data_IF_383779773499
#
_entry.id   IF_383779773499
#
_cell.length_a   1.000
_cell.length_b   1.000
_cell.length_c   1.000
_cell.angle_alpha   90.00
_cell.angle_beta   90.00
_cell.angle_gamma   90.00
#
_symmetry.space_group_name_H-M   'P 1'
#
loop_
_entity.id
_entity.type
_entity.pdbx_description
1 polymer ?
#
# COMPACT_ATOMS: atom_id res chain seq x y z
N UNK A 1 -29.63 -52.65 -40.30
CA UNK A 1 -29.21 -52.64 -39.58
C UNK A 1 -28.30 -50.98 -39.68
N UNK A 2 -28.84 -49.99 -38.18
CA UNK A 2 -28.22 -49.80 -37.02
C UNK A 2 -26.43 -48.89 -37.99
N UNK A 3 -26.68 -47.83 -37.54
CA UNK A 3 -26.64 -46.38 -37.23
C UNK A 3 -25.49 -45.49 -37.77
N UNK A 4 -25.50 -44.33 -38.07
CA UNK A 4 -24.91 -43.51 -38.81
C UNK A 4 -24.68 -42.74 -37.27
N UNK A 5 -23.64 -41.96 -37.25
CA UNK A 5 -23.40 -40.80 -36.24
C UNK A 5 -22.67 -40.46 -34.73
N UNK A 6 -21.49 -40.77 -34.93
CA UNK A 6 -20.50 -40.77 -33.62
C UNK A 6 -20.97 -39.00 -33.64
N UNK A 7 -21.38 -38.63 -33.09
CA UNK A 7 -21.39 -36.71 -32.30
C UNK A 7 -20.50 -37.49 -31.34
N UNK A 8 -19.00 -36.70 -31.51
CA UNK A 8 -18.21 -35.87 -30.27
C UNK A 8 -18.60 -34.76 -30.03
N UNK A 9 -19.43 -34.58 -28.75
CA UNK A 9 -19.29 -33.93 -27.86
C UNK A 9 -18.01 -32.99 -27.72
N UNK A 10 -17.90 -31.76 -28.26
CA UNK A 10 -16.76 -30.72 -28.04
C UNK A 10 -16.83 -30.08 -26.67
N UNK A 11 -16.68 -30.49 -25.49
CA UNK A 11 -17.27 -29.54 -24.21
C UNK A 11 -16.01 -28.79 -24.29
N UNK A 12 -16.51 -27.22 -24.65
CA UNK A 12 -15.40 -26.28 -23.99
C UNK A 12 -15.42 -26.01 -22.73
N UNK A 13 -14.24 -26.19 -22.01
CA UNK A 13 -13.67 -25.55 -21.00
C UNK A 13 -13.50 -24.39 -21.20
N UNK A 14 -14.84 -23.76 -20.86
CA UNK A 14 -14.58 -22.42 -20.48
C UNK A 14 -13.84 -21.98 -19.06
N UNK A 15 -12.43 -21.85 -19.46
CA UNK A 15 -11.71 -21.14 -18.05
C UNK A 15 -12.42 -20.05 -18.07
N UNK A 16 -13.07 -19.87 -16.95
CA UNK A 16 -13.45 -18.94 -16.14
C UNK A 16 -12.16 -18.11 -14.97
N UNK A 17 -11.79 -16.93 -15.69
CA UNK A 17 -10.54 -16.08 -14.81
C UNK A 17 -11.37 -15.32 -13.90
N UNK A 18 -10.86 -16.52 -12.89
CA UNK A 18 -10.92 -15.91 -11.32
C UNK A 18 -10.55 -14.33 -11.39
N UNK A 19 -11.14 -13.20 -11.53
CA UNK A 19 -11.08 -11.97 -11.19
C UNK A 19 -10.47 -11.76 -9.65
N UNK A 20 -8.98 -11.39 -9.34
CA UNK A 20 -9.41 -11.40 -7.77
C UNK A 20 -7.96 -10.52 -7.97
N UNK A 21 -9.04 -9.30 -7.45
CA UNK A 21 -8.55 -7.33 -7.15
C UNK A 21 -8.51 -7.28 -5.58
N UNK A 22 -7.90 -6.41 -5.40
CA UNK A 22 -7.71 -6.01 -4.01
C UNK A 22 -7.48 -4.45 -4.02
N UNK A 23 -7.91 -3.69 -3.32
CA UNK A 23 -7.79 -2.28 -2.96
C UNK A 23 -7.57 -1.84 -1.07
N UNK A 24 -7.07 -0.87 -0.88
CA UNK A 24 -7.65 -0.23 0.08
C UNK A 24 -8.97 0.05 0.57
N UNK A 25 -9.18 -0.81 1.88
CA UNK A 25 -10.64 -0.38 2.36
C UNK A 25 -10.59 0.71 3.66
N UNK A 26 -9.28 0.90 4.49
CA UNK A 26 -9.40 1.71 5.33
C UNK A 26 -7.63 1.58 5.38
N UNK A 27 -7.09 2.91 5.04
CA UNK A 27 -8.08 4.36 5.06
C UNK A 27 -9.18 4.66 3.97
N UNK A 28 -10.02 5.04 3.46
CA UNK A 28 -10.83 5.09 2.35
C UNK A 28 -10.06 5.63 1.07
N UNK A 29 -9.99 5.12 -0.18
CA UNK A 29 -9.28 5.79 -0.92
C UNK A 29 -10.14 6.82 -1.76
N UNK A 30 -9.24 7.57 -2.49
CA UNK A 30 -10.15 9.18 -3.06
C UNK A 30 -11.60 8.76 -3.81
N UNK A 31 -11.32 8.09 -4.48
CA UNK A 31 -12.57 7.57 -5.72
C UNK A 31 -13.02 6.59 -5.15
N UNK A 32 -12.97 5.87 -3.73
CA UNK A 32 -13.53 4.64 -3.41
C UNK A 32 -15.05 5.31 -3.00
N UNK A 33 -16.04 4.30 -2.83
CA UNK A 33 -17.68 3.99 -2.54
C UNK A 33 -17.59 4.60 -1.00
N UNK A 34 -16.30 4.49 -0.46
CA UNK A 34 -16.77 4.14 1.52
C UNK A 34 -16.11 5.82 1.62
N UNK A 35 -15.98 6.40 0.72
CA UNK A 35 -14.78 7.84 0.83
C UNK A 35 -16.10 9.06 1.33
N UNK A 36 -16.44 9.01 2.14
CA UNK A 36 -17.10 10.04 2.93
C UNK A 36 -16.70 11.58 2.32
N UNK A 37 -16.13 11.90 1.80
CA UNK A 37 -15.98 13.17 0.63
C UNK A 37 -15.73 13.40 -0.38
N UNK A 38 -16.15 11.90 -0.88
CA UNK A 38 -16.04 11.68 -2.79
C UNK A 38 -17.87 11.75 -2.98
N UNK A 39 -17.83 12.66 -3.93
CA UNK A 39 -18.73 13.23 -4.91
C UNK A 39 -19.13 12.67 -5.76
N UNK A 40 -18.29 13.11 -6.82
CA UNK A 40 -18.53 11.69 -8.03
C UNK A 40 -18.43 10.99 -8.12
N UNK A 41 -19.06 9.54 -9.47
CA UNK A 41 -19.45 8.72 -9.28
C UNK A 41 -17.97 8.28 -8.93
N UNK A 42 -17.82 6.91 -8.16
CA UNK A 42 -17.04 6.17 -7.64
C UNK A 42 -16.35 5.43 -9.50
N UNK A 43 -14.72 4.77 -9.16
CA UNK A 43 -14.40 4.26 -9.71
C UNK A 43 -14.58 3.08 -9.59
N UNK A 44 -14.99 2.39 -10.63
CA UNK A 44 -15.14 0.77 -10.05
C UNK A 44 -14.03 -0.22 -10.59
N UNK A 45 -13.03 0.46 -11.07
CA UNK A 45 -11.49 -0.28 -11.16
C UNK A 45 -10.44 -0.04 -10.23
N UNK A 46 -10.95 0.50 -9.26
CA UNK A 46 -9.83 1.22 -8.08
C UNK A 46 -9.08 -0.17 -7.92
N UNK A 47 -10.02 -1.69 -7.76
CA UNK A 47 -8.81 -2.77 -7.05
C UNK A 47 -8.36 -3.16 -8.31
N UNK A 48 -8.42 -3.08 -9.75
CA UNK A 48 -8.33 -3.65 -10.90
C UNK A 48 -6.86 -3.18 -10.91
N UNK A 49 -5.24 -4.21 -11.43
CA UNK A 49 -4.40 -3.68 -11.80
C UNK A 49 -4.26 -2.70 -12.60
N UNK A 50 -2.80 -2.19 -12.27
CA UNK A 50 -2.30 -1.22 -13.59
C UNK A 50 -1.95 -2.01 -14.96
N UNK A 51 -2.65 -0.77 -15.67
CA UNK A 51 -2.30 -1.65 -17.19
C UNK A 51 -2.99 -2.80 -17.67
N UNK A 52 -3.79 -3.28 -16.48
CA UNK A 52 -4.72 -4.66 -17.07
C UNK A 52 -5.95 -4.18 -17.88
N UNK A 53 -6.41 -5.27 -18.65
CA UNK A 53 -7.82 -5.04 -19.42
C UNK A 53 -7.76 -4.26 -20.72
N UNK A 54 -6.75 -4.35 -21.04
CA UNK A 54 -6.92 -3.12 -21.96
C UNK A 54 -6.86 -1.72 -21.87
N UNK A 55 -6.76 -1.27 -20.78
CA UNK A 55 -6.53 0.06 -20.04
C UNK A 55 -5.43 0.60 -19.58
N UNK A 56 -4.68 1.79 -19.74
CA UNK A 56 -3.72 2.47 -19.17
C UNK A 56 -4.51 2.71 -17.99
N UNK A 57 -3.61 2.76 -17.17
CA UNK A 57 -3.53 3.40 -15.26
C UNK A 57 -2.51 4.79 -15.07
N UNK A 58 -3.11 6.27 -14.56
CA UNK A 58 -2.45 7.30 -14.77
C UNK A 58 -1.63 6.45 -13.43
N UNK A 59 -0.18 6.48 -13.22
CA UNK A 59 0.86 6.32 -12.34
C UNK A 59 1.36 8.20 -11.30
N UNK A 60 1.15 8.04 -10.33
CA UNK A 60 0.97 7.23 -9.22
C UNK A 60 -0.54 7.74 -8.68
N UNK A 61 -1.49 6.62 -7.79
CA UNK A 61 -2.63 7.01 -7.15
C UNK A 61 -3.72 6.97 -8.27
N UNK A 62 -3.44 6.30 -9.27
CA UNK A 62 -4.28 6.64 -10.56
C UNK A 62 -5.29 7.14 -10.80
N UNK A 63 -4.19 8.56 -10.71
CA UNK A 63 -4.45 9.54 -11.52
C UNK A 63 -5.15 10.85 -10.23
N UNK A 64 -5.72 10.32 -9.26
CA UNK A 64 -6.80 10.74 -7.61
C UNK A 64 -5.75 12.04 -7.22
N UNK A 65 -4.65 12.02 -7.38
CA UNK A 65 -3.78 13.54 -7.01
C UNK A 65 -4.37 14.75 -6.91
N UNK A 66 -5.01 14.85 -8.63
CA UNK A 66 -5.54 16.02 -8.59
C UNK A 66 -6.55 16.43 -7.71
N UNK A 67 -6.96 15.73 -7.07
CA UNK A 67 -8.52 16.15 -5.55
C UNK A 67 -7.44 16.60 -4.53
N UNK A 68 -6.23 16.68 -4.54
CA UNK A 68 -5.29 17.36 -3.27
C UNK A 68 -5.98 18.81 -3.34
N UNK A 69 -6.45 19.14 -1.81
CA UNK A 69 -6.49 20.70 -1.66
C UNK A 69 -8.21 20.66 -1.78
N UNK A 70 -8.79 20.03 -2.57
CA UNK A 70 -10.38 19.93 -2.79
C UNK A 70 -11.11 19.33 -1.80
N UNK A 71 -12.24 19.77 -1.42
CA UNK A 71 -13.28 18.75 -0.79
C UNK A 71 -13.20 17.69 -0.68
N UNK A 72 -13.29 16.94 -1.82
CA UNK A 72 -12.59 16.10 -2.46
C UNK A 72 -12.01 14.71 -2.08
N UNK A 73 -10.92 15.57 -2.13
CA UNK A 73 -8.94 15.62 -1.70
C UNK A 73 -8.83 15.31 0.03
N UNK A 74 -9.76 15.73 0.76
CA UNK A 74 -9.56 16.10 2.34
C UNK A 74 -9.44 14.62 2.86
N UNK A 75 -8.70 14.80 4.13
CA UNK A 75 -8.10 14.06 4.76
C UNK A 75 -9.64 12.72 5.31
N UNK A 76 -9.61 11.52 5.16
CA UNK A 76 -10.31 10.30 5.97
C UNK A 76 -9.74 9.81 7.04
N UNK A 77 -8.95 10.11 7.39
CA UNK A 77 -8.47 9.76 9.08
C UNK A 77 -7.19 10.87 9.41
N UNK A 78 -7.00 10.62 10.89
CA UNK A 78 -5.96 11.24 11.45
C UNK A 78 -5.19 10.25 12.15
N UNK A 79 -3.34 10.30 12.23
CA UNK A 79 -2.99 9.21 13.04
C UNK A 79 -1.64 10.01 13.42
N UNK A 80 -1.28 9.95 14.87
CA UNK A 80 -0.28 10.72 15.33
C UNK A 80 1.02 9.57 14.85
N UNK A 81 1.54 10.95 15.19
CA UNK A 81 3.71 10.34 14.34
C UNK A 81 4.21 9.59 15.20
N UNK A 82 4.45 8.27 15.35
CA UNK A 82 4.99 7.39 16.27
C UNK A 82 3.90 6.52 16.76
N UNK A 83 2.72 6.25 16.26
CA UNK A 83 1.78 5.46 16.92
C UNK A 83 1.59 4.24 15.72
N UNK A 84 0.88 3.14 16.64
CA UNK A 84 1.35 1.85 15.89
C UNK A 84 -0.68 2.34 15.04
N UNK A 85 -1.02 1.85 14.10
CA UNK A 85 -2.07 1.88 13.27
C UNK A 85 -2.17 1.04 12.31
N UNK A 86 -2.96 0.83 11.58
CA UNK A 86 -3.54 -0.19 10.60
C UNK A 86 -3.80 0.40 8.90
N UNK A 87 -3.88 -0.45 8.09
CA UNK A 87 -4.74 -0.40 7.08
C UNK A 87 -5.91 -2.17 7.07
N UNK A 88 -6.78 -1.79 5.98
CA UNK A 88 -7.22 -2.79 5.66
C UNK A 88 -7.60 -2.87 4.14
N UNK A 89 -7.81 -4.07 3.66
CA UNK A 89 -7.98 -3.95 2.18
C UNK A 89 -9.63 -4.99 2.38
N UNK A 90 -10.18 -4.98 0.88
CA UNK A 90 -11.04 -4.89 0.39
C UNK A 90 -10.75 -5.28 -1.39
N UNK A 91 -11.88 -6.21 -1.56
CA UNK A 91 -11.85 -6.91 -2.88
C UNK A 91 -12.75 -7.96 -3.49
N UNK A 92 -12.24 -8.50 -4.99
CA UNK A 92 -12.83 -9.42 -5.44
C UNK A 92 -11.71 -11.01 -5.02
N UNK A 93 -10.93 -10.99 -4.76
CA UNK A 93 -9.57 -12.36 -4.50
C UNK A 93 -8.31 -11.88 -4.24
N UNK A 94 -7.75 -11.95 -3.06
CA UNK A 94 -6.34 -12.18 -2.24
C UNK A 94 -5.34 -12.65 -3.46
N UNK A 95 -5.59 -13.54 -4.83
CA UNK A 95 -4.45 -14.28 -5.68
C UNK A 95 -3.50 -15.24 -4.53
N UNK A 96 -3.75 -15.75 -3.44
CA UNK A 96 -3.56 -16.43 -2.26
C UNK A 96 -1.74 -15.93 -1.65
N UNK A 97 -2.63 -14.46 -1.51
CA UNK A 97 -1.31 -13.48 -1.09
C UNK A 97 -0.44 -12.79 -2.18
N UNK A 98 0.98 -12.67 -2.13
CA UNK A 98 1.70 -11.65 -2.92
C UNK A 98 2.07 -11.07 -1.40
N UNK A 99 3.30 -9.92 -2.28
CA UNK A 99 3.78 -8.89 -1.33
C UNK A 99 3.37 -7.59 -1.37
N UNK A 100 3.57 -6.32 -0.37
CA UNK A 100 2.83 -5.12 -0.36
C UNK A 100 3.99 -4.29 0.04
N UNK A 101 3.71 -2.85 0.05
CA UNK A 101 4.82 -1.81 0.84
C UNK A 101 2.75 -0.96 0.84
N UNK A 102 3.59 -0.31 2.57
CA UNK A 102 2.86 0.84 2.95
C UNK A 102 3.63 1.45 2.81
N UNK A 103 2.92 3.24 3.24
CA UNK A 103 4.07 4.05 2.77
C UNK A 103 3.29 5.51 2.62
N UNK A 104 4.48 6.34 2.61
CA UNK A 104 3.68 7.90 2.81
C UNK A 104 4.46 9.04 1.43
N UNK A 105 3.90 9.53 0.86
CA UNK A 105 4.28 11.02 0.56
C UNK A 105 4.00 12.41 1.33
N UNK A 106 4.95 12.58 1.43
CA UNK A 106 4.57 14.08 2.08
C UNK A 106 4.75 15.50 1.07
N UNK A 107 4.98 15.29 -0.14
CA UNK A 107 5.25 16.10 -1.31
C UNK A 107 4.18 15.85 -2.53
N UNK A 108 3.43 15.78 -2.29
CA UNK A 108 1.63 15.52 -2.79
C UNK A 108 2.13 14.68 -3.95
N UNK A 109 2.57 13.44 -3.76
CA UNK A 109 2.81 12.28 -4.12
C UNK A 109 3.57 12.14 -5.42
N UNK A 110 4.54 12.95 -5.22
CA UNK A 110 5.67 13.45 -6.22
C UNK A 110 7.04 12.22 -5.33
N UNK A 111 7.16 12.08 -4.27
CA UNK A 111 8.10 10.88 -3.48
C UNK A 111 7.38 10.50 -2.54
N UNK A 112 7.94 8.84 -2.78
CA UNK A 112 7.42 7.84 -1.46
C UNK A 112 8.32 7.72 -0.90
N UNK A 113 8.09 7.25 0.58
CA UNK A 113 9.03 6.83 1.66
C UNK A 113 8.12 5.50 2.20
N UNK A 114 8.37 4.25 1.82
CA UNK A 114 8.19 2.93 2.87
C UNK A 114 8.39 2.38 4.30
N UNK A 115 7.29 2.76 4.79
CA UNK A 115 6.88 2.41 6.34
C UNK A 115 7.17 1.16 6.48
N UNK A 116 6.30 -0.22 5.90
CA UNK A 116 6.43 -1.42 6.15
C UNK A 116 6.47 -2.08 4.30
N UNK A 117 7.18 -2.85 4.84
CA UNK A 117 7.19 -4.22 3.94
C UNK A 117 6.56 -5.54 3.87
N UNK A 118 5.47 -6.09 3.45
CA UNK A 118 4.90 -7.34 3.91
C UNK A 118 5.83 -8.36 2.82
N UNK A 119 6.76 -9.35 3.10
CA UNK A 119 7.40 -9.86 2.41
C UNK A 119 6.25 -11.16 2.50
N UNK A 120 5.39 -11.56 1.80
CA UNK A 120 4.29 -12.56 1.80
C UNK A 120 2.79 -12.09 2.53
N UNK A 121 2.08 -13.21 2.03
CA UNK A 121 0.42 -13.42 2.68
C UNK A 121 0.37 -11.58 2.87
N UNK A 122 0.61 -11.08 1.80
CA UNK A 122 -0.44 -9.80 1.47
C UNK A 122 -1.04 -9.80 0.45
N UNK A 123 -2.37 -9.53 0.22
CA UNK A 123 -3.10 -9.60 1.23
C UNK A 123 -3.01 -10.63 2.08
N UNK A 124 -3.99 -11.18 3.35
CA UNK A 124 -3.52 -12.23 4.26
C UNK A 124 -4.91 -13.40 2.95
N UNK A 125 -3.66 -14.25 2.73
CA UNK A 125 -4.31 -15.32 1.82
C UNK A 125 -5.59 -16.47 2.77
N UNK A 126 -5.28 -16.71 3.35
CA UNK A 126 -6.58 -17.11 4.10
C UNK A 126 -8.12 -16.45 4.68
N UNK A 127 -7.62 -14.76 4.48
CA UNK A 127 -8.68 -13.78 5.02
C UNK A 127 -9.88 -13.83 3.56
N UNK A 128 -11.00 -13.37 3.91
CA UNK A 128 -11.92 -13.36 3.40
C UNK A 128 -11.44 -12.00 2.48
N UNK A 129 -12.43 -12.02 0.92
CA UNK A 129 -11.90 -10.80 0.25
C UNK A 129 -13.24 -9.52 0.72
N UNK A 130 -13.93 -9.98 1.15
CA UNK A 130 -15.55 -9.43 1.66
C UNK A 130 -15.16 -8.71 2.80
N UNK A 131 -14.30 -9.25 3.64
CA UNK A 131 -14.27 -8.92 5.28
C UNK A 131 -12.85 -8.38 5.55
N UNK A 132 -13.41 -7.04 5.22
CA UNK A 132 -11.90 -6.25 5.67
C UNK A 132 -11.10 -6.33 6.75
N UNK A 133 -12.00 -6.16 7.62
CA UNK A 133 -11.28 -7.25 9.38
C UNK A 133 -10.31 -8.13 9.19
N UNK A 134 -10.98 -9.30 8.19
CA UNK A 134 -9.99 -10.65 7.76
C UNK A 134 -8.64 -9.86 7.41
N UNK A 135 -8.14 -9.04 6.69
CA UNK A 135 -7.79 -8.54 5.84
C UNK A 135 -6.31 -6.98 6.35
N UNK A 136 -6.32 -7.35 6.97
CA UNK A 136 -6.16 -5.54 8.27
C UNK A 136 -4.46 -6.21 8.77
N UNK A 137 -3.53 -5.19 8.29
CA UNK A 137 -2.71 -4.71 8.72
C UNK A 137 -2.25 -3.94 9.27
N UNK A 138 -0.90 -3.81 10.36
CA UNK A 138 -0.70 -2.74 11.68
C UNK A 138 1.05 -2.94 10.50
N UNK A 139 1.08 -1.21 11.13
CA UNK A 139 2.50 -0.35 10.64
C UNK A 139 2.25 0.39 11.64
N UNK A 140 3.72 1.04 11.66
CA UNK A 140 4.21 2.52 12.45
C UNK A 140 4.40 3.55 12.09
N UNK A 141 3.57 4.50 12.38
CA UNK A 141 4.17 5.72 11.55
C UNK A 141 5.36 6.04 12.19
N UNK A 142 6.03 6.44 11.22
CA UNK A 142 7.38 6.85 12.06
C UNK A 142 7.31 8.24 12.84
N UNK A 143 7.89 8.18 13.97
CA UNK A 143 7.66 9.52 14.97
C UNK A 143 8.40 10.72 14.40
N UNK A 144 9.40 10.52 13.49
CA UNK A 144 9.60 12.10 12.73
C UNK A 144 9.26 12.90 11.70
N UNK A 145 7.82 11.63 11.27
CA UNK A 145 7.01 12.16 10.12
C UNK A 145 6.52 13.68 10.07
N UNK A 146 6.56 15.29 9.28
CA UNK A 146 5.99 16.18 9.76
C UNK A 146 4.40 16.17 9.68
N UNK A 147 4.29 16.67 11.21
CA UNK A 147 2.52 16.95 10.88
C UNK A 147 2.19 17.68 9.60
N UNK A 148 0.52 17.18 9.34
CA UNK A 148 -0.03 17.96 8.31
C UNK A 148 -0.70 16.76 7.13
N UNK A 149 -1.33 17.12 5.97
CA UNK A 149 -1.74 16.37 5.21
C UNK A 149 -0.91 15.80 4.61
N UNK A 150 -0.90 14.37 4.12
CA UNK A 150 -0.33 13.62 3.63
C UNK A 150 -0.73 12.85 3.18
N UNK A 151 0.00 12.19 1.86
CA UNK A 151 -0.45 10.68 1.06
C UNK A 151 -0.20 9.56 1.49
N UNK A 152 -1.39 8.68 2.14
CA UNK A 152 -0.94 7.55 2.30
C UNK A 152 -1.23 6.10 1.06
N UNK A 153 -0.53 5.64 0.78
CA UNK A 153 -0.55 4.57 0.06
C UNK A 153 -0.27 2.86 0.22
N UNK A 154 -0.80 2.35 -0.33
CA UNK A 154 -0.63 0.74 -0.30
C UNK A 154 -0.45 0.04 -1.68
N UNK A 155 0.92 -0.47 -1.74
CA UNK A 155 1.11 -1.09 -3.14
C UNK A 155 0.97 -2.76 -2.81
N UNK A 156 0.97 -3.15 -4.49
CA UNK A 156 0.87 -4.88 -3.60
C UNK A 156 1.24 -5.56 -5.10
N UNK A 157 1.60 -6.67 -5.25
CA UNK A 157 2.38 -7.44 -6.23
C UNK A 157 2.01 -8.69 -6.39
N UNK A 158 1.08 -9.65 -6.71
CA UNK A 158 0.47 -10.36 -6.58
C UNK A 158 1.50 -11.74 -7.39
N UNK A 159 0.75 -12.60 -7.88
CA UNK A 159 2.15 -13.62 -7.96
C UNK A 159 2.07 -13.97 -9.90
N UNK A 160 0.87 -13.31 -10.26
CA UNK A 160 0.41 -13.01 -11.66
C UNK A 160 1.27 -11.95 -12.49
N UNK A 161 2.25 -11.19 -11.82
CA UNK A 161 3.01 -9.86 -12.34
C UNK A 161 2.14 -9.02 -12.74
N UNK A 162 1.30 -8.84 -11.83
CA UNK A 162 0.20 -7.63 -11.48
C UNK A 162 0.29 -6.47 -10.24
N UNK A 163 0.58 -5.41 -10.71
CA UNK A 163 1.44 -3.87 -9.86
C UNK A 163 -0.82 -3.27 -9.05
N UNK A 164 -0.77 -3.14 -8.35
CA UNK A 164 -1.73 -2.46 -8.06
C UNK A 164 -1.47 -1.34 -6.30
N UNK A 165 -1.89 -0.17 -6.71
CA UNK A 165 -1.59 1.15 -6.12
C UNK A 165 -3.24 1.74 -5.82
N UNK A 166 -3.23 2.07 -4.49
CA UNK A 166 -4.33 3.03 -4.42
C UNK A 166 -4.04 3.87 -2.76
N UNK A 167 -4.32 4.82 -2.92
CA UNK A 167 -4.05 6.08 -2.44
C UNK A 167 -5.17 6.68 -1.53
N UNK A 168 -4.58 7.34 -0.12
CA UNK A 168 -5.76 7.87 0.91
C UNK A 168 -5.28 9.36 1.26
N UNK A 169 -5.95 9.97 1.28
CA UNK A 169 -5.61 11.30 2.06
C UNK A 169 -5.80 11.56 3.81
N UNK A 170 -4.89 11.75 4.50
CA UNK A 170 -4.26 11.48 6.01
C UNK A 170 -3.58 12.45 6.80
N UNK A 171 -3.76 13.07 7.73
CA UNK A 171 -3.44 14.20 8.37
C UNK A 171 -2.77 13.31 9.39
N UNK A 172 -1.39 13.46 9.21
CA UNK A 172 -0.29 13.14 10.60
C UNK A 172 -0.28 14.25 11.48
N UNK A 173 -0.57 13.83 12.85
CA UNK A 173 -0.67 14.70 14.15
C UNK A 173 0.91 14.64 14.67
N UNK A 174 0.87 15.74 14.72
CA UNK A 174 2.18 15.53 16.32
C UNK A 174 2.55 14.78 17.36
N UNK A 175 3.14 13.75 17.28
CA UNK A 175 3.31 12.96 18.26
C UNK A 175 3.95 13.95 19.40
N UNK A 176 3.27 12.82 21.18
CA UNK A 176 3.12 13.22 22.08
C UNK A 176 4.90 13.69 22.48
N UNK A 177 5.71 13.47 21.68
CA UNK A 177 7.20 13.78 22.25
C UNK A 177 8.23 14.16 21.12
N UNK A 178 7.33 14.61 20.15
CA UNK A 178 7.85 15.18 19.19
C UNK A 178 8.56 16.63 19.01
N UNK A 179 9.76 16.95 19.31
CA UNK A 179 10.62 18.34 19.75
C UNK A 179 9.97 19.44 18.35
N UNK A 180 9.47 20.19 18.64
CA UNK A 180 8.87 21.43 17.83
C UNK A 180 9.81 22.08 18.08
N UNK A 181 10.63 22.63 17.04
CA UNK A 181 12.24 23.57 16.58
C UNK A 181 10.84 24.85 17.04
N UNK A 182 10.39 25.20 17.96
CA UNK A 182 9.89 26.47 18.44
C UNK A 182 11.39 27.41 18.70
N UNK A 183 11.23 28.87 17.82
CA UNK A 183 12.21 29.39 18.04
C UNK A 183 12.38 29.76 19.42
N UNK A 184 13.68 30.15 20.24
CA UNK A 184 14.33 29.86 21.55
C UNK A 184 13.32 31.29 22.37
N UNK A 185 11.53 30.78 22.48
CA UNK A 185 11.43 32.42 23.55
C UNK A 185 12.11 32.07 24.67
N UNK A 186 12.47 33.24 24.99
CA UNK A 186 13.94 33.66 25.92
C UNK A 186 12.92 33.32 27.59
N UNK A 187 13.35 32.58 27.93
CA UNK A 187 13.17 31.87 29.27
C UNK A 187 13.76 32.49 30.72
N UNK A 188 13.28 33.24 31.67
CA UNK A 188 13.94 33.70 32.77
C UNK A 188 14.61 32.44 33.36
N UNK A 189 16.09 32.48 34.20
CA UNK A 189 16.83 31.42 34.87
C UNK A 189 16.25 31.33 36.39
N UNK A 190 15.48 29.81 36.17
CA UNK A 190 16.04 28.92 37.47
C UNK A 190 14.67 28.01 37.55
N UNK A 191 14.73 26.88 36.84
CA UNK A 191 14.20 25.62 37.34
C UNK A 191 15.04 24.38 36.90
N UNK A 192 15.62 23.56 37.42
CA UNK A 192 16.22 22.70 36.53
C UNK A 192 15.33 21.29 36.39
N UNK A 193 14.23 21.32 35.77
CA UNK A 193 13.01 20.51 35.34
C UNK A 193 14.26 19.06 34.59
N UNK A 194 14.83 18.07 35.38
CA UNK A 194 15.25 16.80 35.17
C UNK A 194 14.21 16.38 34.08
N UNK A 195 14.60 15.73 33.09
CA UNK A 195 14.07 15.16 32.19
C UNK A 195 13.60 13.87 32.31
N UNK A 196 12.50 13.38 32.57
CA UNK A 196 12.35 11.63 32.49
C UNK A 196 12.33 11.11 31.17
N UNK A 197 13.15 10.05 31.11
CA UNK A 197 13.62 9.30 29.70
C UNK A 197 12.38 8.47 29.09
N UNK A 198 11.37 9.45 28.46
CA UNK A 198 10.68 8.89 27.67
C UNK A 198 10.82 8.23 27.11
N UNK A 199 10.02 6.74 26.77
CA UNK A 199 10.71 5.43 25.23
C UNK A 199 10.53 6.25 24.05
N UNK A 200 11.05 6.99 23.84
CA UNK A 200 10.72 7.66 22.61
C UNK A 200 11.80 7.54 21.86
N UNK A 201 11.82 6.25 21.40
CA UNK A 201 13.27 5.80 20.59
C UNK A 201 12.84 6.86 18.94
N UNK A 202 13.15 7.35 18.56
CA UNK A 202 13.82 8.26 16.94
C UNK A 202 13.75 7.07 16.32
N UNK A 203 13.21 6.80 15.54
CA UNK A 203 12.86 6.00 14.90
C UNK A 203 15.06 5.57 14.13
N UNK A 204 15.32 3.57 13.84
CA UNK A 204 16.27 3.63 13.24
C UNK A 204 16.53 4.37 12.22
N UNK A 205 15.87 4.62 11.16
CA UNK A 205 15.91 5.33 10.12
C UNK A 205 14.98 6.40 9.98
N UNK A 206 15.38 7.48 9.63
CA UNK A 206 14.94 8.90 9.55
C UNK A 206 13.42 8.52 8.39
N UNK A 207 12.49 9.04 8.42
CA UNK A 207 11.76 8.69 7.47
C UNK A 207 11.93 9.64 6.08
N UNK A 208 12.68 10.80 6.07
CA UNK A 208 13.42 10.91 4.75
C UNK A 208 14.16 9.64 3.98
N UNK A 209 15.58 9.48 4.89
CA UNK A 209 15.74 8.25 3.97
C UNK A 209 15.58 7.07 3.88
N UNK A 210 14.17 7.26 4.11
CA UNK A 210 13.53 5.86 3.64
C UNK A 210 12.94 5.25 2.40
N UNK A 211 13.46 4.27 1.73
CA UNK A 211 13.25 4.21 0.24
C UNK A 211 11.88 4.26 -0.02
N UNK A 212 12.02 4.74 -1.60
CA UNK A 212 10.76 4.48 -2.70
C UNK A 212 10.41 3.20 -2.57
N UNK A 213 8.86 3.37 -2.53
CA UNK A 213 8.42 1.73 -3.73
C UNK A 213 8.97 1.09 -4.34
N UNK A 214 8.94 0.06 -4.76
CA UNK A 214 8.94 -0.60 -6.04
C UNK A 214 7.99 -0.91 -7.00
N UNK A 215 8.02 -0.44 -7.89
CA UNK A 215 7.76 0.22 -8.79
C UNK A 215 7.82 -0.92 -10.09
N UNK A 216 7.19 -1.83 -10.49
CA UNK A 216 7.28 -3.23 -11.34
C UNK A 216 6.01 -3.64 -12.31
N UNK A 217 6.27 -4.38 -13.24
CA UNK A 217 5.21 -5.05 -14.01
C UNK A 217 4.00 -3.66 -14.81
N UNK A 218 4.71 -2.73 -14.79
CA UNK A 218 4.07 -1.62 -15.55
C UNK A 218 4.72 -0.99 -16.77
N UNK A 219 5.15 -1.88 -17.91
CA UNK A 219 5.80 -1.45 -18.98
C UNK A 219 7.48 -0.83 -18.68
N UNK A 220 7.62 -1.11 -17.56
CA UNK A 220 9.35 0.03 -17.20
C UNK A 220 10.30 -0.98 -17.17
N UNK A 221 10.17 -2.80 -17.43
CA UNK A 221 11.18 -3.67 -17.68
C UNK A 221 11.56 -4.50 -16.74
N UNK A 222 10.97 -3.78 -15.12
CA UNK A 222 11.14 -4.55 -13.95
C UNK A 222 10.02 -5.64 -13.69
N UNK A 223 10.40 -6.90 -13.57
CA UNK A 223 9.50 -7.72 -13.36
C UNK A 223 9.22 -8.70 -12.10
N UNK A 224 8.48 -8.81 -11.45
CA UNK A 224 8.52 -9.84 -9.99
C UNK A 224 8.34 -11.15 -10.63
N UNK A 225 8.63 -11.64 -9.54
CA UNK A 225 8.70 -13.46 -9.65
C UNK A 225 6.91 -13.73 -10.10
N UNK A 226 6.50 -15.05 -10.65
CA UNK A 226 5.61 -15.61 -10.83
C UNK A 226 5.53 -16.72 -10.49
N UNK A 227 3.75 -17.07 -10.09
CA UNK A 227 3.13 -18.45 -9.72
C UNK A 227 4.18 -19.20 -8.05
N UNK A 228 4.85 -18.91 -8.28
CA UNK A 228 5.34 -20.62 -7.48
C UNK A 228 6.52 -19.16 -6.23
N UNK A 229 6.77 -17.76 -6.42
CA UNK A 229 7.61 -17.07 -5.23
C UNK A 229 6.75 -15.60 -5.21
N UNK A 230 6.89 -15.19 -3.98
CA UNK A 230 6.57 -13.83 -3.72
C UNK A 230 7.45 -12.96 -3.94
N UNK A 231 7.54 -11.43 -4.07
CA UNK A 231 8.48 -10.54 -3.58
C UNK A 231 9.22 -10.35 -2.57
N UNK A 232 10.38 -10.55 -2.49
CA UNK A 232 11.47 -9.95 -2.16
C UNK A 232 11.76 -8.48 -2.10
N UNK A 233 11.57 -7.67 -1.55
CA UNK A 233 11.93 -6.00 -1.65
C UNK A 233 13.29 -6.20 -1.37
N UNK A 234 13.92 -5.44 -2.85
CA UNK A 234 15.46 -5.32 -2.81
C UNK A 234 15.69 -4.10 -1.69
N UNK A 235 14.75 -2.91 -1.85
CA UNK A 235 14.64 -2.68 -0.49
C UNK A 235 13.65 -2.16 0.25
N UNK A 236 13.49 -3.08 1.09
CA UNK A 236 12.21 -2.73 1.82
C UNK A 236 12.15 -1.98 2.97
N UNK A 237 13.23 -0.96 3.13
CA UNK A 237 12.58 -0.25 4.75
C UNK A 237 13.30 -0.99 5.60
N UNK A 238 13.32 0.31 7.01
CA UNK A 238 13.39 -0.48 8.10
C UNK A 238 12.47 -1.45 8.85
N UNK A 239 11.52 -1.38 8.17
CA UNK A 239 10.42 -2.58 9.07
C UNK A 239 9.88 -3.55 7.86
N UNK A 240 10.07 -4.15 8.09
CA UNK A 240 9.69 -5.62 7.25
C UNK A 240 8.95 -6.77 8.36
N UNK A 241 7.85 -7.07 7.33
CA UNK A 241 6.72 -7.91 8.21
C UNK A 241 7.15 -9.28 7.26
N UNK A 242 7.46 -10.19 8.00
CA UNK A 242 7.38 -11.62 7.70
C UNK A 242 6.23 -12.18 6.89
N UNK A 243 5.66 -13.04 6.01
CA UNK A 243 4.99 -13.72 5.45
C UNK A 243 4.49 -15.46 6.39
N UNK A 244 3.47 -16.18 5.22
CA UNK A 244 3.40 -17.13 5.89
C UNK A 244 4.64 -18.25 5.53
N UNK A 245 5.19 -17.68 4.91
CA UNK A 245 6.29 -18.72 4.46
C UNK A 245 6.26 -19.78 3.38
N UNK A 246 4.43 -19.59 3.25
CA UNK A 246 4.28 -20.62 2.02
C UNK A 246 4.63 -20.77 0.86
N UNK A 247 5.43 -19.69 0.37
CA UNK A 247 6.04 -19.44 -0.75
C UNK A 247 7.42 -18.97 -0.59
N UNK A 248 8.23 -19.20 -1.23
CA UNK A 248 9.52 -18.33 -0.95
C UNK A 248 9.97 -17.32 -1.85
N UNK A 249 10.66 -16.18 -0.77
CA UNK A 249 10.42 -14.56 -1.63
C UNK A 249 11.86 -14.51 -2.59
N UNK A 250 11.26 -13.92 -3.58
CA UNK A 250 12.42 -14.13 -4.84
C UNK A 250 12.32 -12.60 -5.30
N UNK A 251 13.53 -11.97 -5.43
CA UNK A 251 14.28 -10.62 -6.20
C UNK A 251 13.44 -10.12 -7.47
N UNK A 252 12.79 -9.11 -7.39
CA UNK A 252 12.72 -8.96 -9.15
C UNK A 252 13.45 -9.19 -10.15
N UNK A 253 13.42 -8.26 -11.52
CA UNK A 253 14.19 -8.97 -12.13
C UNK A 253 14.61 -8.42 -13.72
N UNK A 254 15.08 -7.71 -14.24
CA UNK A 254 16.32 -7.74 -14.11
C UNK A 254 16.51 -6.99 -12.99
N UNK A 255 17.68 -6.74 -12.18
CA UNK A 255 18.24 -6.50 -10.77
C UNK A 255 18.26 -4.88 -11.93
N UNK A 256 19.06 -3.82 -12.38
CA UNK A 256 18.96 -2.93 -12.86
C UNK A 256 17.87 -2.29 -13.19
N UNK A 257 16.76 -3.21 -13.41
CA UNK A 257 15.51 -2.12 -13.91
C UNK A 257 14.49 -2.37 -13.20
N UNK A 258 14.76 -2.48 -11.37
CA UNK A 258 14.18 -2.96 -10.43
C UNK A 258 14.41 -1.58 -9.34
N UNK A 259 15.10 -0.79 -9.64
CA UNK A 259 15.77 -0.02 -8.09
C UNK A 259 16.61 -0.21 -7.00
N UNK A 260 17.24 -1.69 -7.73
CA UNK A 260 18.20 -2.26 -6.77
C UNK A 260 19.61 -2.53 -7.39
#
# INVERSE_FOLDING_TARGET
MKSIMNTAALAGLLAASAKAHMMLHYPPTFAAENNPHRTDPVDPYLDNPYNCCGRKTVYPCRGYLDLLGTDQGAPVVSWEAGSSQNFSLTGSGTHWGGSCQAGFSTDQGKTWKVVSSYEGNCPHREGSNQSSKEQTFEFKVPGDMPAGDHVFAWTWFNREQEFFMTCASVTITSGSGGNSSRPPAFTPRGTSVRPTPGNDKTPAVAFNDRPSFLVANTDNGCKTPRTNAEVKYPNPGPDVVKGDGVYPLELPSPKGKCGA
#
